data_IF_044334033127
#
_entry.id   IF_044334033127
#
_cell.length_a   1.000
_cell.length_b   1.000
_cell.length_c   1.000
_cell.angle_alpha   90.00
_cell.angle_beta   90.00
_cell.angle_gamma   90.00
#
_symmetry.space_group_name_H-M   'P 1'
#
loop_
_entity.id
_entity.type
_entity.pdbx_description
1 polymer ?
#
# COMPACT_ATOMS: atom_id res chain seq x y z
N UNK A 1 -14.62 -19.02 4.12
CA UNK A 1 -14.50 -18.65 3.30
C UNK A 1 -13.49 -18.21 2.46
N UNK A 2 -12.74 -19.71 0.86
CA UNK A 2 -12.15 -19.43 0.50
C UNK A 2 -12.55 -18.43 -0.95
N UNK A 3 -11.84 -17.52 -0.46
CA UNK A 3 -11.58 -16.43 -1.53
C UNK A 3 -10.82 -16.95 -3.01
N UNK A 4 -11.60 -16.72 -4.13
CA UNK A 4 -11.17 -16.71 -5.57
C UNK A 4 -9.69 -16.66 -5.83
N UNK A 5 -8.90 -16.67 -6.40
CA UNK A 5 -7.30 -16.63 -6.79
C UNK A 5 -7.78 -15.09 -7.22
N UNK A 6 -6.29 -15.06 -6.70
CA UNK A 6 -5.67 -13.37 -6.40
C UNK A 6 -6.92 -12.35 -6.18
N UNK A 7 -7.79 -12.93 -5.29
CA UNK A 7 -8.36 -12.06 -3.99
C UNK A 7 -8.35 -12.42 -2.60
N UNK A 8 -8.51 -11.66 -1.48
CA UNK A 8 -8.08 -11.84 -0.24
C UNK A 8 -9.45 -10.92 0.28
N UNK A 9 -9.21 -11.69 1.85
CA UNK A 9 -10.49 -11.56 2.91
C UNK A 9 -9.80 -9.89 3.88
N UNK A 10 -10.63 -9.16 3.78
CA UNK A 10 -10.44 -7.66 4.72
C UNK A 10 -11.22 -7.36 5.86
N UNK A 11 -10.66 -6.75 6.36
CA UNK A 11 -11.53 -6.38 7.76
C UNK A 11 -11.16 -4.67 7.53
N UNK A 12 -13.01 -4.82 7.70
CA UNK A 12 -13.03 -3.11 7.33
C UNK A 12 -12.67 -1.82 8.24
N UNK A 13 -13.23 -2.50 9.76
CA UNK A 13 -12.42 -1.77 10.85
C UNK A 13 -10.46 -2.01 11.09
N UNK A 14 -10.29 -2.55 10.37
CA UNK A 14 -8.73 -3.26 11.03
C UNK A 14 -8.53 -3.90 11.93
N UNK A 15 -9.62 -4.15 12.85
CA UNK A 15 -9.54 -4.75 14.11
C UNK A 15 -9.52 -6.46 13.57
N UNK A 16 -8.34 -7.14 13.98
CA UNK A 16 -8.69 -8.94 13.77
C UNK A 16 -9.39 -9.66 14.64
N UNK A 17 -10.08 -8.98 16.08
CA UNK A 17 -11.29 -9.52 16.71
C UNK A 17 -12.44 -9.25 16.06
N UNK A 18 -12.82 -8.60 15.41
CA UNK A 18 -14.00 -8.17 15.30
C UNK A 18 -14.39 -9.24 13.38
N UNK A 19 -14.64 -10.61 14.31
CA UNK A 19 -15.11 -11.39 12.95
C UNK A 19 -16.58 -11.35 12.53
N UNK A 20 -17.17 -10.39 12.57
CA UNK A 20 -18.01 -10.51 12.03
C UNK A 20 -18.58 -10.27 10.31
N UNK A 21 -19.44 -11.05 9.56
CA UNK A 21 -19.15 -11.15 8.23
C UNK A 21 -19.53 -9.57 7.79
N UNK A 22 -20.02 -8.49 8.49
CA UNK A 22 -20.33 -6.87 7.84
C UNK A 22 -18.36 -6.91 7.66
N UNK A 23 -17.88 -6.72 8.95
CA UNK A 23 -16.85 -6.62 8.61
C UNK A 23 -14.94 -7.25 7.72
N UNK A 24 -16.01 -8.39 7.05
CA UNK A 24 -15.34 -8.76 6.37
C UNK A 24 -15.33 -8.73 4.88
N UNK A 25 -14.98 -8.11 3.92
CA UNK A 25 -14.84 -7.90 2.74
C UNK A 25 -13.75 -8.63 1.61
N UNK A 26 -14.45 -9.65 0.54
CA UNK A 26 -14.00 -9.85 -0.69
C UNK A 26 -13.21 -8.39 -1.27
N UNK A 27 -11.91 -8.71 -1.63
CA UNK A 27 -11.25 -7.64 -2.36
C UNK A 27 -10.23 -8.22 -3.13
N UNK A 28 -9.56 -7.61 -4.25
CA UNK A 28 -8.97 -7.93 -5.46
C UNK A 28 -7.39 -7.79 -4.01
N UNK A 29 -6.37 -8.88 -4.38
CA UNK A 29 -5.14 -8.48 -3.53
C UNK A 29 -4.40 -7.39 -3.85
N UNK A 30 -4.66 -6.33 -5.12
CA UNK A 30 -4.17 -4.86 -5.10
C UNK A 30 -4.79 -3.91 -4.34
N UNK A 31 -6.17 -4.50 -4.19
CA UNK A 31 -7.17 -3.45 -3.07
C UNK A 31 -6.62 -3.78 -2.07
N UNK A 32 -6.23 -5.15 -1.15
CA UNK A 32 -5.86 -5.23 -0.21
C UNK A 32 -4.41 -5.00 0.43
N UNK A 33 -3.93 -4.83 -0.81
CA UNK A 33 -2.54 -4.39 -0.09
C UNK A 33 -2.58 -2.87 -0.15
N UNK A 34 -3.74 -1.96 -0.83
CA UNK A 34 -3.82 -0.77 -0.52
C UNK A 34 -4.69 -0.24 0.83
N UNK A 35 -5.88 -1.39 1.20
CA UNK A 35 -6.15 -1.20 2.51
C UNK A 35 -4.91 -1.67 3.44
N UNK A 36 -4.14 -2.86 3.45
CA UNK A 36 -3.86 -2.59 4.83
C UNK A 36 -2.33 -1.82 5.31
N UNK A 37 -2.12 -1.76 6.46
CA UNK A 37 -1.47 -0.76 7.27
C UNK A 37 0.04 -1.07 6.58
N UNK A 38 0.27 0.18 6.30
CA UNK A 38 2.56 -0.16 6.56
C UNK A 38 3.08 -1.14 7.20
N UNK A 39 3.61 -1.88 6.81
CA UNK A 39 4.53 -2.69 7.52
C UNK A 39 4.95 -2.05 8.64
N UNK A 40 5.37 -2.48 9.67
CA UNK A 40 5.90 -2.15 11.08
C UNK A 40 7.37 -1.99 10.84
N UNK A 41 8.17 -2.74 10.00
CA UNK A 41 9.41 -2.96 9.41
C UNK A 41 9.69 -2.37 8.67
N UNK A 42 8.69 -0.95 7.49
CA UNK A 42 8.83 -0.23 6.99
C UNK A 42 10.06 1.16 7.50
N UNK A 43 10.94 1.23 7.02
CA UNK A 43 11.99 2.07 7.22
C UNK A 43 11.16 3.68 7.31
N UNK A 44 10.79 3.96 6.18
CA UNK A 44 9.99 5.46 6.05
C UNK A 44 8.47 4.90 6.94
N UNK A 45 7.87 4.08 6.83
CA UNK A 45 6.76 4.25 7.70
C UNK A 45 5.59 4.73 6.56
N UNK A 46 5.95 4.93 5.34
CA UNK A 46 4.73 5.46 3.98
C UNK A 46 4.97 4.61 3.28
N UNK A 47 3.68 4.39 2.41
CA UNK A 47 3.28 3.36 1.55
C UNK A 47 3.34 4.08 0.29
N UNK A 48 4.41 2.73 -0.31
CA UNK A 48 4.52 2.91 -1.86
C UNK A 48 6.09 4.50 -1.58
N UNK A 49 6.38 4.46 -0.43
CA UNK A 49 7.82 5.43 -1.02
C UNK A 49 9.05 4.45 -0.12
N UNK A 50 9.67 4.87 -1.02
CA UNK A 50 10.99 3.70 -0.66
C UNK A 50 12.27 4.80 -0.44
N UNK A 51 13.23 4.65 0.54
CA UNK A 51 14.19 5.28 0.92
C UNK A 51 15.42 4.45 0.22
N UNK A 52 16.34 5.02 -0.45
CA UNK A 52 17.41 4.41 -1.25
C UNK A 52 18.54 5.41 -0.64
N UNK A 53 19.43 4.36 0.59
CA UNK A 53 20.60 4.84 1.14
C UNK A 53 21.72 5.61 0.39
N UNK A 54 21.92 4.94 -0.73
CA UNK A 54 23.44 4.69 -1.91
C UNK A 54 23.26 6.15 -2.49
N UNK A 55 21.99 6.37 -2.65
CA UNK A 55 22.03 8.03 -3.23
C UNK A 55 21.64 9.23 -2.39
N UNK A 56 21.08 8.73 -1.47
CA UNK A 56 19.83 9.60 -0.59
C UNK A 56 18.55 10.18 -1.08
N UNK A 57 18.00 9.27 -1.85
CA UNK A 57 17.31 9.09 -2.51
C UNK A 57 15.30 8.28 -2.05
N UNK A 58 14.22 9.17 -2.93
CA UNK A 58 13.40 8.86 -2.21
C UNK A 58 12.41 8.70 -3.21
N UNK A 59 11.96 7.10 -3.68
CA UNK A 59 11.44 6.82 -5.01
C UNK A 59 9.83 6.56 -4.16
N UNK A 60 9.17 7.03 -5.39
CA UNK A 60 7.45 6.97 -4.96
C UNK A 60 7.09 5.51 -5.88
N UNK A 61 6.67 4.68 -5.69
CA UNK A 61 6.33 3.36 -6.66
C UNK A 61 4.97 3.31 -6.15
N UNK A 62 4.22 2.98 -7.68
CA UNK A 62 2.26 2.61 -7.22
C UNK A 62 2.39 1.45 -7.40
N UNK A 63 1.57 0.48 -7.40
CA UNK A 63 1.54 -1.07 -7.70
C UNK A 63 -0.31 -0.79 -8.63
N UNK A 64 -0.99 -1.16 -9.96
CA UNK A 64 -1.52 -1.41 -10.48
C UNK A 64 -1.43 -2.25 -11.72
N UNK A 65 -2.46 -3.12 -11.25
CA UNK A 65 -3.26 -4.32 -12.23
C UNK A 65 -1.73 -5.81 -11.49
N UNK A 66 -1.03 -5.31 -10.43
CA UNK A 66 0.41 -6.60 -10.41
C UNK A 66 1.28 -5.60 -11.02
N UNK A 67 1.67 -4.85 -11.94
CA UNK A 67 2.90 -4.02 -12.06
C UNK A 67 2.97 -3.25 -11.38
N UNK A 68 4.89 -2.92 -10.73
CA UNK A 68 5.53 -1.91 -10.38
C UNK A 68 5.24 -0.48 -11.11
N UNK A 69 4.49 0.67 -11.20
CA UNK A 69 4.83 1.92 -11.93
C UNK A 69 5.33 2.97 -10.95
N UNK A 70 6.86 3.29 -11.48
CA UNK A 70 7.45 4.16 -10.53
C UNK A 70 7.06 6.25 -11.14
N UNK A 71 6.79 6.07 -10.34
CA UNK A 71 5.73 7.54 -10.35
C UNK A 71 7.12 8.94 -10.18
N UNK A 72 7.90 8.39 -9.68
CA UNK A 72 9.41 9.24 -9.65
C UNK A 72 10.40 9.25 -8.32
N UNK A 73 11.58 9.87 -8.14
CA UNK A 73 12.44 9.55 -7.59
C UNK A 73 13.11 11.28 -7.02
N UNK A 74 12.54 11.83 -5.99
CA UNK A 74 12.78 12.71 -5.23
C UNK A 74 13.89 12.66 -4.21
N UNK A 75 14.59 13.78 -3.84
CA UNK A 75 15.23 14.06 -2.83
C UNK A 75 14.82 14.47 -1.41
N UNK A 76 13.76 14.42 -1.25
CA UNK A 76 12.78 14.15 -0.14
C UNK A 76 11.39 13.83 0.50
N UNK A 77 11.69 12.98 1.46
CA UNK A 77 10.37 12.20 1.88
C UNK A 77 8.92 12.82 1.49
N UNK A 78 8.97 13.90 2.00
CA UNK A 78 7.57 14.86 1.37
C UNK A 78 6.79 15.28 -0.27
N UNK A 79 8.08 15.34 -0.56
CA UNK A 79 7.77 15.14 -2.27
C UNK A 79 7.59 13.71 -2.94
N UNK A 80 8.00 12.60 -2.15
CA UNK A 80 7.32 11.55 -2.88
C UNK A 80 6.10 11.16 -2.29
N UNK A 81 6.34 11.25 -1.49
CA UNK A 81 4.75 10.99 -0.51
C UNK A 81 3.75 11.85 -0.95
N UNK A 82 3.70 13.19 -1.69
CA UNK A 82 2.80 14.24 -2.27
C UNK A 82 2.93 13.44 -3.57
N UNK A 83 3.73 13.42 -4.11
CA UNK A 83 3.89 12.64 -5.53
C UNK A 83 2.96 11.17 -5.69
N UNK A 84 2.64 10.32 -4.60
CA UNK A 84 2.36 9.15 -4.52
C UNK A 84 0.94 9.21 -3.91
N UNK A 85 0.31 10.22 -3.65
CA UNK A 85 -0.81 10.65 -3.05
C UNK A 85 -1.82 11.43 -4.27
N UNK A 86 -1.02 11.95 -5.07
CA UNK A 86 -1.59 12.49 -6.48
C UNK A 86 -1.92 11.62 -7.57
N UNK A 87 -0.97 10.28 -7.72
CA UNK A 87 -1.46 9.18 -8.55
C UNK A 87 -2.16 8.28 -7.44
N UNK A 88 -2.45 7.49 -6.29
CA UNK A 88 -3.00 6.85 -5.64
C UNK A 88 -4.06 8.04 -5.05
N UNK A 89 -4.83 8.23 -5.41
CA UNK A 89 -6.38 8.92 -4.66
C UNK A 89 -6.41 7.93 -3.67
N UNK A 90 -7.03 8.23 -2.92
CA UNK A 90 -7.47 7.57 -1.15
C UNK A 90 -8.86 7.06 -1.63
#
# INVERSE_FOLDING_TARGET
MTPPPGHEVIFLNFDRLDCRRANLKVVTTSEARRHHRVRRDSKTGVKGVHYNPDGDTWTAVTYRNGSAYVIGTFYTEEEAKAAYDAVSPT
#
